data_IF_831677995148
#
_entry.id   IF_831677995148
#
_cell.length_a   1.000
_cell.length_b   1.000
_cell.length_c   1.000
_cell.angle_alpha   90.00
_cell.angle_beta   90.00
_cell.angle_gamma   90.00
#
_symmetry.space_group_name_H-M   'P 1'
#
loop_
_entity.id
_entity.type
_entity.pdbx_description
1 polymer ?
#
# COMPACT_ATOMS: atom_id res chain seq x y z
N UNK A 1 28.98 2.54 -19.27
CA UNK A 1 28.72 3.12 -18.25
C UNK A 1 27.51 4.16 -18.12
N UNK A 2 26.13 3.53 -18.15
CA UNK A 2 25.16 4.41 -18.54
C UNK A 2 25.09 5.96 -17.74
N UNK A 3 24.98 6.90 -18.71
CA UNK A 3 24.75 7.77 -17.52
C UNK A 3 23.67 8.69 -17.20
N UNK A 4 22.92 8.05 -16.19
CA UNK A 4 21.32 8.17 -15.91
C UNK A 4 21.51 9.54 -14.91
N UNK A 5 20.44 9.94 -14.95
CA UNK A 5 20.42 11.33 -14.50
C UNK A 5 19.14 11.35 -13.42
N UNK A 6 19.47 11.61 -11.76
CA UNK A 6 17.86 11.77 -10.80
C UNK A 6 16.75 12.14 -11.55
N UNK A 7 16.02 11.43 -11.71
CA UNK A 7 14.62 12.16 -11.86
C UNK A 7 14.11 11.34 -13.46
N UNK A 8 15.25 10.37 -14.11
CA UNK A 8 14.89 9.66 -15.56
C UNK A 8 14.61 8.06 -14.98
N UNK A 9 13.41 8.00 -15.70
CA UNK A 9 12.32 6.97 -15.78
C UNK A 9 11.92 6.28 -16.51
N UNK A 10 11.37 4.76 -16.70
CA UNK A 10 11.00 3.80 -17.85
C UNK A 10 9.71 3.09 -17.25
N UNK A 11 8.93 2.79 -18.28
CA UNK A 11 7.82 1.43 -17.57
C UNK A 11 8.85 0.28 -17.60
N UNK A 12 8.32 -0.66 -16.46
CA UNK A 12 8.66 -2.00 -16.15
C UNK A 12 8.05 -2.39 -16.78
N UNK A 13 6.75 -2.60 -16.48
CA UNK A 13 5.76 -3.70 -16.57
C UNK A 13 4.51 -2.60 -16.99
N UNK A 14 3.50 -3.56 -17.66
CA UNK A 14 2.52 -3.06 -18.29
C UNK A 14 0.93 -4.06 -18.29
N UNK A 15 0.11 -3.79 -18.15
CA UNK A 15 -1.08 -4.66 -18.04
C UNK A 15 -2.35 -3.72 -18.82
N UNK A 16 -2.94 -4.41 -20.09
CA UNK A 16 -4.88 -4.03 -20.02
C UNK A 16 -5.16 -4.26 -19.12
N UNK A 17 -5.14 -5.37 -18.74
CA UNK A 17 -5.86 -6.20 -17.53
C UNK A 17 -5.31 -7.23 -17.10
N UNK A 18 -5.26 -7.90 -15.70
CA UNK A 18 -3.55 -8.60 -14.86
C UNK A 18 -4.59 -10.26 -15.45
N UNK A 19 -3.63 -11.13 -15.61
CA UNK A 19 -3.40 -12.16 -16.45
C UNK A 19 -2.70 -13.16 -15.34
N UNK A 20 -3.14 -14.26 -15.13
CA UNK A 20 -2.49 -15.46 -13.77
C UNK A 20 -1.97 -16.43 -14.96
N UNK A 21 -1.45 -17.23 -13.94
CA UNK A 21 -0.17 -18.58 -14.27
C UNK A 21 -1.64 -19.39 -13.41
N UNK A 22 -2.71 -20.03 -14.03
CA UNK A 22 -3.29 -20.95 -13.51
C UNK A 22 -3.09 -22.65 -13.69
N UNK A 23 -3.29 -23.21 -12.85
CA UNK A 23 -2.86 -24.10 -12.37
C UNK A 23 -3.67 -24.92 -12.59
N UNK A 24 -5.03 -25.33 -13.36
CA UNK A 24 -6.18 -25.86 -13.93
C UNK A 24 -6.77 -25.13 -15.02
N UNK A 25 -6.82 -25.66 -16.36
CA UNK A 25 -7.54 -25.03 -17.76
C UNK A 25 -8.75 -24.52 -17.14
N UNK A 26 -9.80 -25.49 -16.59
CA UNK A 26 -11.14 -25.34 -16.06
C UNK A 26 -11.49 -23.84 -15.36
N UNK A 27 -10.17 -23.49 -14.21
CA UNK A 27 -10.13 -22.27 -13.54
C UNK A 27 -10.16 -20.75 -14.41
N UNK A 28 -8.74 -20.89 -15.16
CA UNK A 28 -8.44 -20.43 -16.22
C UNK A 28 -10.13 -19.99 -17.19
N UNK A 29 -10.77 -20.88 -17.66
CA UNK A 29 -12.11 -20.53 -18.50
C UNK A 29 -13.07 -20.32 -17.57
N UNK A 30 -13.10 -20.80 -16.59
CA UNK A 30 -14.09 -19.53 -15.37
C UNK A 30 -13.67 -18.63 -15.37
N UNK A 31 -13.10 -18.01 -15.55
CA UNK A 31 -11.84 -16.98 -14.73
C UNK A 31 -12.47 -15.58 -16.16
N UNK A 32 -11.89 -15.95 -17.21
CA UNK A 32 -12.17 -15.32 -18.40
C UNK A 32 -14.26 -15.57 -19.09
N UNK A 33 -15.09 -16.36 -19.08
CA UNK A 33 -15.90 -16.49 -19.22
C UNK A 33 -16.76 -15.80 -18.20
N UNK A 34 -16.37 -15.72 -16.87
CA UNK A 34 -17.21 -14.61 -15.94
C UNK A 34 -16.85 -13.30 -16.03
N UNK A 35 -15.55 -12.68 -16.21
CA UNK A 35 -15.07 -11.69 -17.00
C UNK A 35 -14.61 -10.85 -15.66
N UNK A 36 -13.72 -12.26 -14.24
CA UNK A 36 -13.66 -11.39 -13.07
C UNK A 36 -12.40 -10.48 -13.32
N UNK A 37 -11.43 -10.38 -14.40
CA UNK A 37 -10.77 -9.68 -14.56
C UNK A 37 -10.90 -8.40 -14.70
N UNK A 38 -11.56 -8.62 -14.96
CA UNK A 38 -12.63 -6.81 -14.91
C UNK A 38 -12.26 -6.43 -13.27
N UNK A 39 -12.46 -7.43 -12.59
CA UNK A 39 -12.04 -6.22 -10.93
C UNK A 39 -11.19 -6.71 -10.33
N UNK A 40 -9.88 -7.27 -11.54
CA UNK A 40 -8.74 -7.22 -11.05
C UNK A 40 -7.82 -6.06 -11.14
N UNK A 41 -7.77 -5.48 -9.56
CA UNK A 41 -6.99 -4.01 -9.57
C UNK A 41 -6.31 -4.58 -8.83
N UNK A 42 -4.73 -3.98 -9.39
CA UNK A 42 -3.35 -4.18 -8.46
C UNK A 42 -3.18 -2.85 -7.44
N UNK A 43 -2.83 -3.29 -6.65
CA UNK A 43 -2.80 -2.19 -5.44
C UNK A 43 -0.96 -2.66 -4.85
N UNK A 44 -0.51 -2.85 -4.31
CA UNK A 44 0.61 -2.81 -3.69
C UNK A 44 1.57 -3.48 -4.29
N UNK A 45 2.76 -2.91 -4.88
CA UNK A 45 3.89 -3.65 -5.64
C UNK A 45 5.19 -3.73 -4.66
N UNK A 46 5.87 -4.79 -4.60
CA UNK A 46 7.27 -4.80 -3.88
C UNK A 46 8.27 -5.84 -4.30
N UNK A 47 9.44 -5.52 -4.47
CA UNK A 47 10.79 -6.17 -4.69
C UNK A 47 11.50 -6.72 -3.56
N UNK A 48 12.04 -7.65 -3.74
CA UNK A 48 13.02 -8.61 -2.98
C UNK A 48 14.54 -8.09 -3.08
N UNK A 49 15.10 -8.66 -2.54
CA UNK A 49 16.87 -8.79 -2.78
C UNK A 49 17.31 -9.25 -3.56
N UNK A 50 16.84 -10.05 -4.60
CA UNK A 50 17.07 -11.21 -5.25
C UNK A 50 16.25 -10.44 -6.81
N UNK A 51 15.76 -9.50 -6.50
CA UNK A 51 15.26 -8.75 -8.06
C UNK A 51 14.06 -9.40 -8.47
N UNK A 52 13.17 -10.45 -7.66
CA UNK A 52 11.95 -10.47 -7.93
C UNK A 52 10.64 -9.51 -7.79
N UNK A 53 9.93 -9.45 -8.70
CA UNK A 53 8.98 -8.42 -8.67
C UNK A 53 7.53 -9.14 -8.13
N UNK A 54 6.93 -8.11 -6.86
CA UNK A 54 5.22 -8.84 -6.50
C UNK A 54 4.39 -7.84 -6.38
N UNK A 55 3.27 -8.36 -6.47
CA UNK A 55 2.12 -7.67 -5.98
C UNK A 55 0.86 -7.94 -5.70
N UNK A 56 0.30 -7.24 -4.97
CA UNK A 56 -0.71 -7.42 -4.67
C UNK A 56 -2.44 -6.92 -5.39
N UNK A 57 -3.26 -7.81 -5.56
CA UNK A 57 -4.71 -8.05 -6.12
C UNK A 57 -5.59 -7.98 -4.91
N UNK A 58 -6.03 -7.29 -3.79
CA UNK A 58 -7.12 -7.52 -2.99
C UNK A 58 -8.50 -7.62 -3.51
N UNK A 59 -9.23 -8.48 -2.75
CA UNK A 59 -10.52 -9.23 -3.35
C UNK A 59 -11.54 -8.20 -3.22
N UNK A 60 -11.64 -7.17 -3.77
CA UNK A 60 -12.49 -6.08 -3.93
C UNK A 60 -13.79 -6.68 -4.52
N UNK A 61 -13.44 -7.54 -5.49
CA UNK A 61 -14.63 -8.44 -6.87
C UNK A 61 -14.39 -9.37 -6.57
N UNK A 62 -15.65 -10.22 -7.11
CA UNK A 62 -15.33 -11.62 -6.91
C UNK A 62 -14.63 -11.96 -7.58
N UNK A 63 -14.25 -13.47 -7.84
CA UNK A 63 -13.49 -13.99 -8.72
C UNK A 63 -11.49 -13.92 -8.67
N UNK A 64 -11.04 -12.92 -8.03
CA UNK A 64 -9.62 -12.75 -7.96
C UNK A 64 -8.88 -14.48 -7.26
N UNK A 65 -8.11 -14.61 -8.10
CA UNK A 65 -7.54 -16.25 -8.50
C UNK A 65 -6.63 -16.06 -6.97
N UNK A 66 -5.73 -15.06 -7.07
CA UNK A 66 -4.57 -14.78 -5.49
C UNK A 66 -4.50 -13.31 -5.32
N UNK A 67 -4.41 -13.03 -3.97
CA UNK A 67 -4.21 -11.87 -3.39
C UNK A 67 -2.58 -11.21 -3.56
N UNK A 68 -1.59 -11.89 -3.28
CA UNK A 68 -0.59 -11.93 -3.62
C UNK A 68 -0.15 -12.92 -4.84
N UNK A 69 0.92 -11.91 -5.55
CA UNK A 69 1.20 -12.66 -6.76
C UNK A 69 2.93 -12.26 -6.86
N UNK A 70 3.42 -12.92 -7.26
CA UNK A 70 5.31 -12.89 -8.01
C UNK A 70 4.79 -12.90 -9.53
N UNK A 71 5.17 -12.10 -10.04
CA UNK A 71 5.47 -11.71 -11.52
C UNK A 71 6.42 -12.26 -11.80
N UNK A 72 6.19 -13.15 -13.30
CA UNK A 72 6.67 -13.99 -14.35
C UNK A 72 6.85 -13.63 -15.35
N UNK A 73 7.89 -13.22 -15.87
CA UNK A 73 7.68 -13.94 -17.70
C UNK A 73 7.58 -14.63 -18.21
N UNK A 74 6.19 -14.89 -19.39
CA UNK A 74 5.77 -15.50 -20.08
C UNK A 74 5.87 -15.25 -21.34
N UNK A 75 6.50 -16.18 -22.19
CA UNK A 75 6.28 -15.64 -23.76
C UNK A 75 6.95 -13.83 -24.01
N UNK A 76 7.38 -12.99 -23.41
CA UNK A 76 7.65 -11.99 -23.29
C UNK A 76 6.91 -10.63 -22.50
N UNK A 77 5.48 -11.76 -21.54
CA UNK A 77 4.34 -11.19 -21.22
C UNK A 77 4.57 -11.25 -19.55
N UNK A 78 4.15 -10.50 -18.47
CA UNK A 78 4.31 -10.24 -17.42
C UNK A 78 2.97 -10.79 -17.06
N UNK A 79 3.17 -12.06 -16.33
CA UNK A 79 1.78 -13.00 -15.89
C UNK A 79 2.15 -13.13 -13.98
N UNK A 80 0.83 -13.22 -13.60
CA UNK A 80 0.64 -13.09 -12.47
C UNK A 80 1.05 -15.01 -11.90
N UNK A 81 2.09 -15.37 -11.13
CA UNK A 81 2.05 -16.52 -10.43
C UNK A 81 1.37 -16.68 -9.10
N UNK A 82 0.56 -17.12 -8.26
CA UNK A 82 0.10 -17.23 -7.00
C UNK A 82 1.12 -17.55 -6.37
N UNK A 83 1.38 -16.53 -4.70
CA UNK A 83 2.57 -16.19 -3.57
C UNK A 83 1.69 -16.42 -2.61
N UNK A 84 2.87 -16.98 -1.52
CA UNK A 84 3.34 -17.94 -1.48
C UNK A 84 3.27 -19.11 -2.53
N UNK A 85 1.60 -19.17 -2.48
CA UNK A 85 1.32 -20.72 -3.35
C UNK A 85 -0.17 -20.33 -3.62
N UNK A 86 -0.70 -21.64 -4.15
CA UNK A 86 -2.73 -21.12 -4.43
C UNK A 86 -3.26 -22.15 -3.20
N UNK A 87 -2.56 -22.72 -2.46
CA UNK A 87 -3.02 -22.87 -0.81
C UNK A 87 -3.19 -21.71 -0.16
N UNK A 88 -2.26 -21.25 0.27
CA UNK A 88 -2.36 -19.43 0.55
C UNK A 88 -3.02 -18.76 0.55
N UNK A 89 -3.66 -18.54 -1.31
CA UNK A 89 -4.22 -17.83 -1.41
C UNK A 89 -5.88 -18.68 -1.40
N UNK A 90 -6.12 -19.24 -1.04
CA UNK A 90 -7.48 -20.46 -0.58
C UNK A 90 -8.11 -18.70 0.46
N UNK A 91 -9.25 -18.98 -0.68
CA UNK A 91 -10.43 -18.21 -0.18
C UNK A 91 -11.08 -19.11 0.99
N UNK A 92 -11.55 -18.25 2.29
CA UNK A 92 -12.38 -18.81 3.13
C UNK A 92 -11.57 -19.57 4.22
N UNK A 93 -10.07 -19.77 3.93
CA UNK A 93 -9.33 -20.52 4.94
C UNK A 93 -8.40 -19.62 5.49
N UNK A 94 -8.95 -19.11 7.14
CA UNK A 94 -8.51 -18.02 7.67
C UNK A 94 -6.95 -18.16 8.07
N UNK A 95 -6.44 -19.27 7.82
CA UNK A 95 -4.92 -19.69 7.78
C UNK A 95 -4.24 -19.02 6.47
N UNK A 96 -5.25 -19.23 5.56
CA UNK A 96 -4.69 -18.52 4.36
C UNK A 96 -4.84 -16.72 4.20
N UNK A 97 -4.01 -16.17 2.73
CA UNK A 97 -4.44 -14.82 3.15
C UNK A 97 -5.75 -14.83 1.84
N UNK A 98 -6.41 -13.84 2.42
CA UNK A 98 -8.04 -13.68 2.10
C UNK A 98 -7.76 -12.45 0.97
N UNK A 99 -7.27 -11.12 1.47
CA UNK A 99 -7.27 -9.70 0.69
C UNK A 99 -6.72 -8.75 1.03
N UNK A 100 -4.78 -9.41 0.64
CA UNK A 100 -3.92 -8.31 0.83
C UNK A 100 -4.10 -7.42 -0.13
N UNK A 101 -3.99 -5.75 0.97
CA UNK A 101 -3.55 -4.63 0.31
C UNK A 101 -1.86 -3.96 -0.09
N UNK A 102 -1.58 -3.43 1.25
CA UNK A 102 -0.30 -3.24 1.60
C UNK A 102 0.34 -3.93 2.26
N UNK A 103 1.58 -4.23 2.12
CA UNK A 103 2.71 -4.88 2.60
C UNK A 103 3.95 -4.62 2.77
N UNK A 104 4.75 -4.76 3.28
CA UNK A 104 6.08 -4.38 2.76
C UNK A 104 7.29 -5.69 3.30
N UNK A 105 8.20 -5.42 3.03
CA UNK A 105 9.70 -6.43 2.56
C UNK A 105 10.63 -5.95 3.29
N UNK A 106 10.78 -6.50 4.43
CA UNK A 106 11.96 -5.74 5.21
C UNK A 106 13.20 -5.96 4.80
N UNK A 107 14.10 -5.72 5.84
CA UNK A 107 15.93 -6.07 5.40
C UNK A 107 16.13 -7.24 6.17
N UNK A 108 15.17 -8.05 6.03
CA UNK A 108 15.54 -9.64 6.63
C UNK A 108 15.20 -10.70 5.29
N UNK A 109 14.73 -9.79 4.55
CA UNK A 109 13.80 -10.50 3.26
C UNK A 109 12.26 -11.11 3.44
N UNK A 110 11.78 -10.82 4.38
CA UNK A 110 10.68 -11.45 4.88
C UNK A 110 9.70 -10.11 4.53
N UNK A 111 8.67 -10.56 3.80
CA UNK A 111 7.05 -9.81 3.66
C UNK A 111 6.64 -10.21 4.82
N UNK A 112 5.86 -8.67 4.58
CA UNK A 112 4.69 -8.30 6.14
C UNK A 112 3.37 -8.86 5.28
N UNK A 113 2.68 -9.31 5.00
CA UNK A 113 1.57 -9.30 4.04
C UNK A 113 0.26 -8.50 4.71
N UNK A 114 -0.40 -7.26 5.04
CA UNK A 114 -1.46 -7.41 5.80
C UNK A 114 -2.50 -7.50 5.03
N UNK A 115 -3.53 -8.41 5.41
CA UNK A 115 -4.19 -8.90 5.18
C UNK A 115 -5.70 -8.33 5.88
N UNK A 116 -6.43 -7.69 4.86
CA UNK A 116 -7.91 -7.01 5.53
C UNK A 116 -9.02 -8.34 6.05
N UNK A 117 -9.24 -8.78 5.63
CA UNK A 117 -9.84 -10.21 5.46
C UNK A 117 -11.11 -9.77 4.91
N UNK A 118 -11.37 -8.61 4.24
CA UNK A 118 -12.82 -8.35 3.68
C UNK A 118 -12.65 -8.88 2.14
N UNK A 119 -13.64 -9.58 1.79
CA UNK A 119 -13.88 -10.07 0.47
C UNK A 119 -15.09 -9.46 -0.20
N UNK A 120 -15.27 -8.86 -1.15
CA UNK A 120 -15.90 -8.72 -2.17
C UNK A 120 -16.50 -6.57 -1.12
N UNK A 121 -16.24 -6.44 -0.15
CA UNK A 121 -16.14 -5.78 0.96
C UNK A 121 -17.25 -5.72 1.95
N UNK A 122 -17.47 -7.53 1.95
CA UNK A 122 -18.51 -7.80 3.02
C UNK A 122 -17.50 -7.79 4.45
N UNK A 123 -17.81 -7.47 5.64
CA UNK A 123 -17.60 -7.78 6.72
C UNK A 123 -16.36 -8.73 6.93
N UNK A 124 -15.52 -8.82 7.83
CA UNK A 124 -14.63 -9.72 7.75
C UNK A 124 -14.99 -10.97 9.09
N UNK A 125 -14.41 -12.06 8.77
CA UNK A 125 -14.73 -13.53 9.59
C UNK A 125 -13.72 -13.55 10.36
N UNK A 126 -13.55 -13.90 11.62
CA UNK A 126 -12.93 -13.98 13.04
C UNK A 126 -11.59 -14.67 12.26
N UNK A 127 -10.52 -14.28 12.51
CA UNK A 127 -9.17 -14.83 11.94
C UNK A 127 -8.47 -14.33 10.81
N UNK A 128 -9.53 -13.75 9.52
CA UNK A 128 -9.55 -13.83 8.16
C UNK A 128 -8.32 -12.19 8.28
N UNK A 129 -8.43 -11.15 9.24
CA UNK A 129 -7.95 -9.95 9.24
C UNK A 129 -6.86 -10.39 9.89
N UNK A 130 -5.52 -9.85 9.46
CA UNK A 130 -3.92 -10.40 9.90
C UNK A 130 -3.16 -9.98 9.42
N UNK A 131 -1.92 -9.47 9.90
CA UNK A 131 -0.66 -9.21 9.72
C UNK A 131 0.46 -10.80 9.36
N UNK A 132 0.70 -10.91 8.38
CA UNK A 132 1.53 -12.23 8.18
C UNK A 132 3.17 -12.05 8.02
N UNK A 133 3.92 -12.51 8.82
CA UNK A 133 5.67 -12.28 8.35
C UNK A 133 5.55 -14.04 7.73
N UNK A 134 5.91 -13.90 6.43
CA UNK A 134 6.63 -14.87 5.89
C UNK A 134 8.25 -14.34 4.89
N UNK A 135 8.96 -15.94 5.28
CA UNK A 135 10.30 -15.55 4.87
C UNK A 135 10.20 -16.15 3.16
N UNK A 136 10.89 -15.18 2.17
CA UNK A 136 10.59 -15.20 1.17
C UNK A 136 11.87 -16.19 0.73
N UNK A 137 12.85 -16.06 0.90
CA UNK A 137 14.14 -16.95 1.14
C UNK A 137 14.05 -18.49 1.28
N UNK A 138 13.52 -18.43 2.16
CA UNK A 138 12.60 -20.09 2.62
C UNK A 138 11.28 -20.47 1.89
N UNK A 139 11.00 -19.16 1.74
CA UNK A 139 9.22 -19.65 0.85
C UNK A 139 8.89 -20.58 2.70
N UNK A 140 8.80 -19.79 3.53
CA UNK A 140 8.01 -20.16 4.94
C UNK A 140 7.17 -19.22 5.66
N UNK A 141 6.12 -19.71 6.39
CA UNK A 141 5.46 -18.90 7.30
C UNK A 141 6.55 -18.46 8.53
N UNK A 142 6.97 -17.57 8.60
CA UNK A 142 7.36 -17.06 9.99
C UNK A 142 6.47 -17.16 11.82
N UNK A 143 5.42 -15.97 11.14
CA UNK A 143 4.27 -15.84 12.16
C UNK A 143 3.16 -15.55 11.14
N UNK A 144 2.19 -15.79 12.34
CA UNK A 144 0.79 -15.27 11.93
C UNK A 144 0.16 -14.99 13.00
N UNK A 145 -0.02 -12.97 12.68
CA UNK A 145 -0.91 -12.30 13.61
C UNK A 145 -2.00 -11.88 13.22
N UNK A 146 -3.32 -12.51 14.14
CA UNK A 146 -4.62 -12.38 14.33
C UNK A 146 -4.72 -10.34 14.87
N UNK A 147 -5.45 -10.02 14.15
CA UNK A 147 -5.74 -8.57 14.38
C UNK A 147 -7.37 -8.18 14.57
N UNK A 148 -7.49 -8.36 16.19
CA UNK A 148 -8.90 -8.97 16.33
C UNK A 148 -9.62 -7.47 16.56
N UNK A 149 -11.20 -7.74 16.60
CA UNK A 149 -12.10 -6.85 15.97
C UNK A 149 -12.11 -5.13 16.96
N UNK A 150 -11.86 -5.73 17.94
CA UNK A 150 -11.75 -4.47 19.15
C UNK A 150 -10.25 -3.34 18.72
N UNK A 151 -8.82 -3.84 17.87
CA UNK A 151 -8.02 -3.23 17.54
C UNK A 151 -8.47 -2.81 15.98
N UNK A 152 -9.04 -3.74 15.35
CA UNK A 152 -9.79 -3.49 14.08
C UNK A 152 -10.61 -3.74 13.92
N UNK A 153 -12.27 -2.98 13.30
CA UNK A 153 -13.24 -3.10 13.62
C UNK A 153 -13.44 -4.24 12.57
N UNK A 154 -14.21 -5.40 12.26
CA UNK A 154 -14.06 -6.17 11.15
C UNK A 154 -15.38 -5.68 10.39
N UNK A 155 -15.77 -4.46 10.91
CA UNK A 155 -16.94 -4.13 9.91
C UNK A 155 -16.22 -2.88 9.28
N UNK A 156 -16.07 -2.10 9.77
CA UNK A 156 -15.42 -0.77 9.55
C UNK A 156 -13.83 -0.51 9.01
N UNK A 157 -12.97 -1.38 9.40
CA UNK A 157 -11.67 -1.22 9.18
C UNK A 157 -11.10 -1.68 7.56
N UNK A 158 -10.05 -0.59 6.83
CA UNK A 158 -9.46 -0.79 5.97
C UNK A 158 -8.10 -0.97 6.22
N UNK A 159 -7.87 -1.66 6.70
CA UNK A 159 -5.80 -1.84 6.69
C UNK A 159 -5.53 -1.78 5.39
N UNK A 160 -4.79 -0.53 5.43
CA UNK A 160 -4.27 -0.20 4.12
C UNK A 160 -2.79 -0.60 3.86
N UNK A 161 -2.04 0.58 4.72
CA UNK A 161 0.12 0.42 4.67
C UNK A 161 0.11 0.20 5.93
N UNK A 162 1.76 -0.69 5.69
CA UNK A 162 2.58 -1.24 6.98
C UNK A 162 3.42 -0.69 6.53
N UNK A 163 4.03 -0.39 7.80
CA UNK A 163 5.68 0.14 7.85
C UNK A 163 6.31 -0.65 9.23
N UNK A 164 7.47 -1.39 9.06
CA UNK A 164 8.44 -2.43 9.79
C UNK A 164 9.64 -1.73 10.23
N UNK A 165 9.41 -1.59 11.35
CA UNK A 165 10.66 -1.77 12.17
C UNK A 165 11.67 -2.45 13.11
N UNK A 166 12.33 -3.07 12.66
CA UNK A 166 13.14 -4.60 12.99
C UNK A 166 13.88 -4.17 14.01
N UNK A 167 14.55 -2.16 13.99
CA UNK A 167 15.79 -2.13 14.61
C UNK A 167 14.82 -1.34 16.72
N UNK A 168 13.55 -0.96 16.24
CA UNK A 168 13.22 -1.22 17.82
C UNK A 168 11.99 -1.97 17.73
N UNK A 169 11.42 -3.29 16.98
CA UNK A 169 10.76 -3.94 17.03
C UNK A 169 9.58 -3.54 17.31
N UNK A 170 8.81 -3.52 16.32
CA UNK A 170 7.84 -2.70 16.00
C UNK A 170 7.29 -2.58 14.88
N UNK A 171 5.51 -3.08 14.37
CA UNK A 171 5.34 -2.51 13.35
C UNK A 171 3.89 -1.41 13.35
N UNK A 172 3.88 -0.60 12.16
CA UNK A 172 2.71 0.50 11.86
C UNK A 172 1.97 0.02 11.06
N UNK A 173 0.98 0.46 11.18
CA UNK A 173 -0.33 0.06 9.89
C UNK A 173 -0.88 1.49 10.06
N UNK A 174 -1.77 1.58 8.76
CA UNK A 174 -2.75 2.79 8.26
C UNK A 174 -4.25 1.82 8.73
N UNK A 175 -4.92 2.80 9.16
CA UNK A 175 -6.31 2.05 8.50
C UNK A 175 -7.24 2.90 8.38
N UNK A 176 -8.07 2.71 6.89
CA UNK A 176 -8.48 3.85 6.05
C UNK A 176 -10.06 4.04 7.09
N UNK A 177 -10.77 2.80 7.50
CA UNK A 177 -11.78 3.07 7.88
C UNK A 177 -13.40 3.12 6.76
N UNK A 178 -12.57 3.09 5.42
CA UNK A 178 -13.66 2.97 4.83
C UNK A 178 -15.03 2.55 4.88
N UNK A 179 -15.94 1.80 5.31
CA UNK A 179 -16.80 0.52 5.37
C UNK A 179 -18.04 0.99 5.74
N UNK A 180 -17.93 2.41 6.83
CA UNK A 180 -18.52 3.08 7.96
C UNK A 180 -18.91 4.41 7.69
N UNK A 181 -19.98 4.79 7.92
CA UNK A 181 -20.43 6.60 8.34
C UNK A 181 -20.86 7.04 9.74
N UNK A 182 -19.84 7.73 10.26
CA UNK A 182 -18.83 7.91 10.36
C UNK A 182 -17.63 7.03 9.89
N UNK A 183 -16.94 7.47 9.39
CA UNK A 183 -15.42 6.86 8.84
C UNK A 183 -14.68 6.22 10.30
N UNK A 184 -14.16 5.31 10.27
CA UNK A 184 -13.57 4.93 11.46
C UNK A 184 -11.73 4.92 11.39
N UNK A 185 -11.27 5.59 10.74
CA UNK A 185 -10.01 5.85 10.68
C UNK A 185 -8.97 5.89 11.45
N UNK A 186 -7.66 5.20 12.06
CA UNK A 186 -6.79 5.40 13.01
C UNK A 186 -5.66 4.56 12.62
N UNK A 187 -4.80 4.53 13.84
CA UNK A 187 -3.59 3.59 13.14
C UNK A 187 -2.98 2.46 13.89
N UNK A 188 -2.68 1.27 13.90
CA UNK A 188 -2.40 0.31 14.98
C UNK A 188 -0.83 0.20 14.98
N UNK A 189 -0.33 -0.17 15.98
CA UNK A 189 0.93 -0.01 16.65
C UNK A 189 1.11 -1.83 17.06
N UNK A 190 2.57 -2.43 16.16
CA UNK A 190 1.76 -4.10 17.08
C UNK A 190 3.72 -4.33 17.45
N UNK A 191 3.52 -4.46 18.78
CA UNK A 191 4.63 -4.79 19.07
C UNK A 191 5.68 -6.20 19.32
N UNK A 192 6.69 -5.98 18.11
CA UNK A 192 6.66 -7.72 17.70
C UNK A 192 7.29 -8.81 19.08
N UNK A 193 7.90 -8.07 20.02
CA UNK A 193 8.41 -8.41 21.49
C UNK A 193 7.30 -9.04 22.39
N UNK A 194 6.47 -8.22 22.56
CA UNK A 194 5.76 -8.61 23.64
C UNK A 194 3.82 -8.96 22.55
N UNK A 195 4.11 -9.53 21.54
CA UNK A 195 2.95 -9.39 20.56
C UNK A 195 1.69 -9.03 20.93
N UNK A 196 1.39 -7.82 21.56
CA UNK A 196 0.88 -6.70 21.70
C UNK A 196 0.42 -5.99 20.54
N UNK A 197 -0.87 -5.75 20.20
CA UNK A 197 -1.63 -4.37 19.31
C UNK A 197 -1.93 -3.78 20.14
N UNK A 198 -2.43 -2.29 19.58
CA UNK A 198 -2.79 -1.23 19.93
C UNK A 198 -2.91 0.01 19.24
N UNK A 199 -4.66 0.22 18.79
CA UNK A 199 -5.27 0.93 18.06
C UNK A 199 -4.73 2.01 18.56
N UNK A 200 -4.57 3.70 18.10
CA UNK A 200 -3.94 4.91 18.28
C UNK A 200 -4.81 5.96 17.17
N UNK A 201 -4.87 6.50 17.79
CA UNK A 201 -5.87 8.21 17.16
C UNK A 201 -7.12 7.80 15.98
N UNK A 202 -7.59 6.45 16.66
CA UNK A 202 -8.91 6.30 16.64
C UNK A 202 -9.92 7.53 16.10
N UNK A 203 -10.45 7.70 15.29
CA UNK A 203 -11.23 8.82 14.53
C UNK A 203 -10.70 10.08 15.00
N UNK A 204 -9.70 10.22 15.65
CA UNK A 204 -8.77 11.47 15.21
C UNK A 204 -8.84 12.29 13.61
N UNK A 205 -8.73 13.63 14.16
CA UNK A 205 -8.73 14.48 12.59
C UNK A 205 -7.64 14.14 11.57
N UNK A 206 -6.55 13.31 12.48
CA UNK A 206 -5.61 13.28 11.54
C UNK A 206 -5.52 12.37 10.26
N UNK A 207 -6.40 10.81 10.52
CA UNK A 207 -6.74 9.80 10.61
C UNK A 207 -8.14 9.79 9.58
N UNK A 208 -9.04 10.94 9.22
CA UNK A 208 -10.61 10.86 9.13
C UNK A 208 -10.02 11.71 7.49
N UNK A 209 -11.12 11.91 6.65
CA UNK A 209 -11.56 12.48 5.57
C UNK A 209 -11.73 13.88 5.91
N UNK A 210 -11.13 14.66 5.03
CA UNK A 210 -11.16 15.97 5.11
C UNK A 210 -12.46 16.50 4.82
N UNK A 211 -13.90 16.94 5.27
CA UNK A 211 -14.76 17.17 5.00
C UNK A 211 -15.17 17.91 3.86
N UNK A 212 -15.75 17.54 2.89
CA UNK A 212 -16.46 17.59 1.49
C UNK A 212 -15.26 17.96 0.58
N UNK A 213 -14.01 17.14 0.65
CA UNK A 213 -12.90 17.17 -0.09
C UNK A 213 -13.36 16.37 -1.75
N UNK A 214 -13.24 17.01 -2.78
CA UNK A 214 -12.82 16.02 -4.06
C UNK A 214 -12.17 16.61 -5.07
N UNK A 215 -11.72 15.40 -5.66
CA UNK A 215 -10.58 15.35 -5.69
C UNK A 215 -11.04 14.83 -7.43
N UNK A 216 -9.79 14.90 -8.21
CA UNK A 216 -9.48 14.46 -9.86
C UNK A 216 -9.01 13.74 -10.09
N UNK A 217 -8.75 13.06 -10.73
CA UNK A 217 -7.17 12.57 -11.38
C UNK A 217 -7.38 12.50 -13.25
N UNK A 218 -6.58 13.11 -13.12
CA UNK A 218 -6.70 13.40 -15.06
C UNK A 218 -8.09 14.36 -15.32
N UNK A 219 -8.61 15.25 -14.73
CA UNK A 219 -9.35 16.08 -14.57
C UNK A 219 -10.86 15.10 -14.62
N UNK A 220 -10.92 13.73 -14.35
CA UNK A 220 -11.94 13.35 -13.84
C UNK A 220 -12.51 13.14 -12.42
N UNK A 221 -13.36 13.23 -12.48
CA UNK A 221 -13.83 12.84 -10.78
C UNK A 221 -13.91 11.34 -10.47
N UNK A 222 -13.46 11.14 -9.32
CA UNK A 222 -13.19 9.19 -8.67
C UNK A 222 -14.94 9.15 -8.46
N UNK A 223 -15.66 10.03 -8.50
CA UNK A 223 -17.21 9.42 -8.14
C UNK A 223 -17.99 10.67 -8.70
N UNK A 224 -18.86 10.33 -9.61
CA UNK A 224 -19.81 11.22 -10.41
C UNK A 224 -20.47 12.26 -9.44
N UNK A 225 -21.21 11.66 -8.42
CA UNK A 225 -22.27 12.15 -7.59
C UNK A 225 -22.08 11.78 -6.43
N UNK A 226 -20.70 11.84 -5.52
CA UNK A 226 -20.38 11.80 -3.93
C UNK A 226 -18.56 11.75 -4.09
N UNK A 227 -18.16 12.49 -2.89
CA UNK A 227 -16.71 12.93 -2.42
C UNK A 227 -16.20 11.26 -2.35
N UNK A 228 -15.21 11.04 -3.14
CA UNK A 228 -14.62 9.75 -2.26
C UNK A 228 -14.28 10.04 -0.81
N UNK A 229 -14.25 9.03 0.81
CA UNK A 229 -14.35 9.09 1.58
C UNK A 229 -12.89 8.04 2.05
N UNK A 230 -11.52 8.35 2.40
CA UNK A 230 -10.81 7.43 2.82
C UNK A 230 -9.67 8.49 3.80
N UNK A 231 -9.76 7.84 4.99
CA UNK A 231 -8.79 7.85 5.96
C UNK A 231 -7.43 7.97 5.64
N UNK A 232 -7.11 7.48 7.09
CA UNK A 232 -5.43 7.30 7.10
C UNK A 232 -5.25 6.29 6.39
N UNK A 233 -3.93 6.64 5.15
CA UNK A 233 -3.91 5.36 3.84
C UNK A 233 -2.53 5.55 3.87
N UNK A 234 -1.48 6.30 3.22
CA UNK A 234 -0.20 6.25 2.78
C UNK A 234 0.62 6.88 4.24
N UNK A 235 1.35 6.10 4.85
CA UNK A 235 2.41 5.92 5.57
C UNK A 235 3.90 5.93 5.82
N UNK A 236 4.42 6.16 6.07
CA UNK A 236 5.50 6.11 5.80
C UNK A 236 6.71 6.24 6.67
N UNK A 237 7.73 5.47 7.58
CA UNK A 237 8.80 5.65 9.10
C UNK A 237 9.77 5.91 8.01
N UNK A 238 10.56 7.36 8.75
CA UNK A 238 12.02 7.68 8.80
C UNK A 238 13.19 7.14 8.68
N UNK A 239 14.43 7.47 8.16
CA UNK A 239 14.94 6.11 8.32
C UNK A 239 15.77 5.90 9.79
N UNK A 240 15.86 6.66 10.58
CA UNK A 240 16.25 6.85 11.95
C UNK A 240 15.47 6.36 12.63
N UNK A 241 14.02 6.16 12.17
CA UNK A 241 12.90 5.44 12.81
C UNK A 241 12.32 5.92 13.84
N UNK A 242 12.36 7.65 13.97
CA UNK A 242 12.00 8.22 15.24
C UNK A 242 10.82 8.85 14.94
N UNK A 243 10.31 9.31 13.53
CA UNK A 243 9.28 10.02 12.98
C UNK A 243 8.81 8.66 11.88
N UNK A 244 7.29 8.43 12.41
CA UNK A 244 6.31 7.89 12.07
C UNK A 244 5.19 9.29 11.13
N UNK A 245 4.90 9.21 9.79
CA UNK A 245 4.75 9.90 8.83
C UNK A 245 2.87 9.54 8.15
N UNK A 246 2.11 9.37 8.13
CA UNK A 246 1.16 9.35 7.47
C UNK A 246 -0.03 10.85 7.15
N UNK A 247 -0.47 10.16 5.97
CA UNK A 247 -1.92 11.42 5.96
C UNK A 247 -3.38 10.33 5.34
N UNK A 248 -4.59 11.09 5.47
CA UNK A 248 -5.35 10.53 5.02
C UNK A 248 -5.53 11.01 3.36
N UNK A 249 -5.99 9.59 2.61
CA UNK A 249 -6.07 10.07 1.12
C UNK A 249 -6.95 10.89 1.03
N UNK A 250 -7.90 11.02 1.55
CA UNK A 250 -9.25 12.31 1.05
C UNK A 250 -9.10 13.63 2.01
N UNK A 251 -7.45 14.35 1.69
CA UNK A 251 -6.88 14.90 2.59
C UNK A 251 -5.51 15.34 1.87
N UNK A 252 -5.09 16.70 1.87
CA UNK A 252 -3.73 17.12 1.77
C UNK A 252 -2.76 17.10 2.50
N UNK A 253 -3.00 17.13 4.10
CA UNK A 253 -1.98 17.34 4.97
C UNK A 253 -1.59 16.06 5.09
N UNK A 254 0.12 16.74 5.15
CA UNK A 254 0.80 15.21 5.84
C UNK A 254 0.94 15.64 7.37
N UNK A 255 1.16 14.59 8.21
CA UNK A 255 0.56 14.24 10.02
C UNK A 255 2.03 13.79 10.38
N UNK A 256 2.94 13.88 11.12
CA UNK A 256 3.98 13.39 11.75
C UNK A 256 3.28 12.82 13.36
N UNK A 257 4.24 12.02 13.74
CA UNK A 257 4.59 11.62 15.45
C UNK A 257 5.85 11.22 15.98
N UNK A 258 6.41 11.56 16.96
CA UNK A 258 7.52 10.66 17.24
C UNK A 258 7.41 9.42 17.64
N UNK A 259 7.88 8.36 17.29
CA UNK A 259 7.65 6.76 17.78
C UNK A 259 7.98 6.41 19.07
N UNK A 260 8.28 6.85 19.71
CA UNK A 260 8.93 6.83 21.07
C UNK A 260 7.88 6.70 21.92
N UNK A 261 6.48 7.53 21.30
CA UNK A 261 5.58 8.27 21.54
C UNK A 261 4.49 7.19 22.09
N UNK A 262 4.45 6.61 20.79
CA UNK A 262 3.25 5.02 20.25
C UNK A 262 3.88 3.92 20.85
N UNK A 263 5.37 3.70 20.83
CA UNK A 263 5.99 2.71 21.60
C UNK A 263 5.79 2.41 23.13
N UNK A 264 6.06 3.34 23.52
CA UNK A 264 5.50 3.41 25.05
C UNK A 264 3.58 2.83 25.10
N UNK A 265 3.48 1.60 25.46
CA UNK A 265 1.91 1.33 24.85
C UNK A 265 1.45 1.57 26.56
N UNK A 266 2.18 2.44 27.37
CA UNK A 266 1.58 2.76 28.91
C UNK A 266 1.30 4.39 28.57
N UNK A 267 1.47 5.21 27.17
CA UNK A 267 1.30 6.70 27.27
C UNK A 267 -0.29 6.49 26.79
N UNK A 268 -0.56 7.62 27.67
CA UNK A 268 -2.40 7.77 27.62
C UNK A 268 -2.61 8.48 26.63
N UNK A 269 -3.79 7.72 25.41
CA UNK A 269 -4.20 8.16 24.23
C UNK A 269 -4.20 9.63 24.08
N UNK A 270 -4.27 10.57 25.27
CA UNK A 270 -4.96 12.12 25.40
C UNK A 270 -3.37 12.46 24.74
N UNK A 271 -2.25 11.68 25.29
CA UNK A 271 -1.02 12.22 24.99
C UNK A 271 -0.55 12.06 23.77
N UNK A 272 -0.79 10.81 23.10
CA UNK A 272 -0.49 10.45 21.77
C UNK A 272 -1.30 11.75 21.25
N UNK A 273 -2.72 12.00 21.10
CA UNK A 273 -3.51 13.06 20.44
C UNK A 273 -3.03 14.40 20.17
N UNK A 274 -2.27 14.65 21.30
CA UNK A 274 -2.03 16.45 21.22
C UNK A 274 0.12 16.07 20.74
N UNK A 275 -0.11 15.19 20.49
CA UNK A 275 1.61 14.78 19.75
C UNK A 275 1.84 15.03 18.82
N UNK A 276 0.45 14.71 17.93
CA UNK A 276 0.41 15.00 16.40
C UNK A 276 0.88 16.23 15.94
N UNK A 277 1.58 16.16 14.99
CA UNK A 277 2.43 17.43 14.37
C UNK A 277 1.95 17.28 12.96
N UNK A 278 1.03 18.15 12.75
CA UNK A 278 0.36 18.96 11.13
C UNK A 278 1.43 19.65 10.68
N UNK A 279 2.27 18.56 9.30
CA UNK A 279 3.20 19.30 8.31
C UNK A 279 2.79 20.21 7.40
N UNK A 280 1.05 20.28 7.72
CA UNK A 280 0.84 21.28 6.07
C UNK A 280 0.41 20.71 4.89
N UNK A 281 -0.07 21.60 3.76
CA UNK A 281 -0.75 20.88 2.61
C UNK A 281 0.42 20.67 2.21
N UNK A 282 0.72 19.67 1.43
CA UNK A 282 1.68 18.91 0.43
C UNK A 282 1.53 19.12 -1.13
N UNK A 283 0.57 20.06 -1.43
CA UNK A 283 -0.28 19.98 -3.16
C UNK A 283 -1.16 19.37 -3.28
N UNK A 284 -1.38 18.06 -2.90
CA UNK A 284 -1.96 16.92 -3.61
C UNK A 284 -2.40 16.10 -2.36
N UNK A 285 -3.35 14.81 -2.62
CA UNK A 285 -3.60 14.02 -2.12
C UNK A 285 -3.03 12.55 -2.37
N UNK A 286 -2.40 11.72 -1.93
CA UNK A 286 -2.02 10.84 -1.62
C UNK A 286 -2.62 9.23 -1.41
N UNK A 287 -2.53 8.77 -2.00
CA UNK A 287 -2.68 7.24 -1.66
C UNK A 287 -1.17 6.44 -0.82
N UNK A 288 -0.35 5.77 -1.22
CA UNK A 288 0.80 5.60 -0.80
C UNK A 288 1.99 6.62 -0.04
N UNK A 289 3.01 6.17 0.12
CA UNK A 289 4.22 6.79 0.94
C UNK A 289 5.36 5.65 1.14
N UNK A 290 6.56 6.79 1.11
CA UNK A 290 7.64 6.14 1.20
C UNK A 290 9.09 6.77 1.56
N UNK A 291 9.51 6.29 2.30
CA UNK A 291 11.26 6.44 2.59
C UNK A 291 12.23 6.18 2.30
N UNK A 292 13.25 7.45 2.14
CA UNK A 292 14.49 6.33 1.76
C UNK A 292 15.61 6.71 2.91
N UNK A 293 16.61 5.96 2.61
CA UNK A 293 17.73 6.17 3.45
C UNK A 293 18.56 7.22 3.89
N UNK A 294 18.34 8.42 3.12
CA UNK A 294 18.82 9.52 2.73
C UNK A 294 17.41 10.22 3.72
N UNK A 295 16.75 10.21 4.61
CA UNK A 295 15.65 10.74 5.25
C UNK A 295 14.61 11.85 4.42
N UNK A 296 14.24 11.66 3.51
CA UNK A 296 13.85 12.35 2.54
C UNK A 296 12.34 11.39 2.39
N UNK A 297 11.30 11.74 2.28
CA UNK A 297 9.38 11.02 2.14
C UNK A 297 9.37 11.33 1.16
N UNK A 298 8.91 10.53 0.08
CA UNK A 298 8.36 10.33 -1.17
C UNK A 298 6.78 10.05 -0.87
N UNK A 299 5.66 10.36 -1.58
CA UNK A 299 4.63 10.21 -1.94
C UNK A 299 3.87 10.16 -3.17
N UNK A 300 2.88 9.42 -3.26
CA UNK A 300 1.95 9.15 -4.54
C UNK A 300 1.44 10.69 -4.55
N UNK A 301 1.32 11.33 -5.75
CA UNK A 301 0.36 12.55 -5.97
C UNK A 301 -0.71 12.33 -7.12
N UNK A 302 -1.95 11.85 -6.50
CA UNK A 302 -3.11 11.98 -7.05
C UNK A 302 -3.58 12.84 -7.97
N UNK A 303 -3.95 14.16 -7.56
CA UNK A 303 -4.26 15.27 -8.58
C UNK A 303 -3.08 15.53 -9.48
N UNK A 304 -1.90 15.04 -8.76
CA UNK A 304 -0.52 15.67 -9.50
C UNK A 304 0.61 15.07 -10.81
N UNK A 305 -0.44 13.85 -10.94
CA UNK A 305 -0.19 12.47 -11.81
C UNK A 305 1.51 12.52 -11.57
N UNK A 306 2.18 11.81 -10.94
CA UNK A 306 3.57 11.21 -10.27
C UNK A 306 3.48 10.91 -9.02
N UNK A 307 5.24 11.56 -8.65
CA UNK A 307 5.92 11.52 -7.31
C UNK A 307 6.21 12.41 -6.71
N UNK A 308 5.93 12.88 -5.51
CA UNK A 308 6.43 13.88 -4.65
C UNK A 308 7.77 13.64 -3.79
N UNK A 309 8.24 14.87 -3.21
CA UNK A 309 9.09 14.36 -2.31
C UNK A 309 9.22 15.86 -1.72
N UNK A 310 8.85 15.09 0.07
CA UNK A 310 9.11 15.74 1.33
C UNK A 310 10.67 15.58 2.09
N UNK A 311 11.21 16.77 2.31
CA UNK A 311 12.57 16.91 3.09
C UNK A 311 12.23 17.46 4.26
N UNK A 312 12.05 16.71 5.36
CA UNK A 312 12.19 16.94 6.58
C UNK A 312 13.20 18.09 7.25
N UNK A 313 14.55 17.97 6.85
CA UNK A 313 15.94 18.60 7.13
C UNK A 313 15.03 20.43 6.89
N UNK A 314 14.58 20.43 5.53
CA UNK A 314 14.16 22.17 5.46
C UNK A 314 12.73 22.33 5.24
N UNK A 315 11.76 21.03 5.38
CA UNK A 315 10.27 20.98 6.13
C UNK A 315 9.79 21.32 4.36
N UNK A 316 9.90 21.08 3.26
CA UNK A 316 10.05 21.81 1.99
C UNK A 316 9.00 20.39 1.20
N UNK A 317 8.05 21.12 0.11
CA UNK A 317 7.91 19.76 -0.09
C UNK A 317 7.95 20.32 -1.70
N UNK A 318 8.29 19.13 -2.97
CA UNK A 318 8.31 18.92 -4.52
C UNK A 318 7.60 18.57 -4.94
N UNK A 319 7.65 18.31 -6.51
CA UNK A 319 7.59 17.38 -7.01
C UNK A 319 8.74 16.70 -7.66
N UNK A 320 9.02 15.21 -7.73
CA UNK A 320 10.23 15.03 -8.07
C UNK A 320 9.77 14.72 -9.42
N UNK A 321 8.87 13.58 -10.29
CA UNK A 321 8.31 13.29 -11.40
C UNK A 321 7.04 13.50 -11.57
N UNK A 322 6.84 13.64 -12.81
CA UNK A 322 5.32 13.89 -13.14
C UNK A 322 4.85 13.50 -14.60
N UNK A 323 4.18 12.80 -14.88
CA UNK A 323 3.67 12.75 -16.25
C UNK A 323 2.05 12.34 -16.84
N UNK A 324 1.55 12.71 -17.78
CA UNK A 324 0.52 12.52 -18.27
C UNK A 324 -0.15 11.57 -18.06
N UNK A 325 0.80 10.16 -18.15
CA UNK A 325 0.58 8.71 -18.05
C UNK A 325 0.71 8.46 -16.91
N UNK A 326 0.71 8.86 -15.37
CA UNK A 326 0.65 8.64 -14.13
C UNK A 326 -0.50 9.23 -13.71
N UNK A 327 -1.67 8.02 -13.53
CA UNK A 327 -2.99 8.15 -13.49
C UNK A 327 -2.85 7.23 -12.06
N UNK A 328 -3.76 7.47 -11.67
CA UNK A 328 -3.81 6.81 -10.07
C UNK A 328 -2.80 6.58 -9.40
N UNK A 329 -1.28 6.91 -8.79
CA UNK A 329 -0.14 6.42 -8.54
C UNK A 329 -0.62 6.04 -7.19
N UNK A 330 -0.49 4.78 -6.65
CA UNK A 330 -0.60 4.39 -5.50
C UNK A 330 0.74 3.72 -4.70
N UNK A 331 0.67 2.45 -4.89
CA UNK A 331 2.07 1.82 -4.13
C UNK A 331 3.48 2.54 -4.99
N UNK A 332 4.56 2.20 -3.81
CA UNK A 332 6.28 2.53 -4.26
C UNK A 332 6.77 1.81 -3.35
N UNK A 333 8.27 1.58 -3.96
CA UNK A 333 8.94 0.52 -2.96
C UNK A 333 10.74 0.97 -3.83
N UNK A 334 11.85 0.65 -3.04
CA UNK A 334 12.79 0.50 -3.54
C UNK A 334 13.63 -0.89 -3.91
N UNK A 335 14.05 -0.55 -4.79
CA UNK A 335 15.12 -1.72 -5.76
C UNK A 335 16.28 -2.24 -5.32
N UNK A 336 16.79 -1.32 -4.07
CA UNK A 336 18.13 -0.95 -3.24
C UNK A 336 19.45 -1.29 -4.55
N UNK A 337 19.36 -0.23 -5.85
CA UNK A 337 19.75 -0.23 -6.80
C UNK A 337 19.60 1.40 -7.39
N UNK A 338 19.28 2.18 -6.26
CA UNK A 338 19.01 3.46 -6.97
C UNK A 338 17.66 4.07 -7.18
N UNK A 339 16.67 3.06 -7.55
CA UNK A 339 15.52 3.44 -8.50
C UNK A 339 14.43 3.19 -6.88
N UNK A 340 13.73 4.03 -7.53
CA UNK A 340 12.28 3.96 -6.85
C UNK A 340 11.20 3.25 -7.82
N UNK A 341 10.29 2.11 -7.52
CA UNK A 341 9.29 1.44 -7.88
C UNK A 341 7.80 1.86 -7.71
N UNK A 342 7.02 2.03 -8.68
CA UNK A 342 5.39 2.60 -8.12
C UNK A 342 4.86 1.85 -9.45
N UNK A 343 3.40 1.96 -9.07
CA UNK A 343 2.60 1.11 -10.11
C UNK A 343 1.43 2.19 -10.09
N UNK A 344 0.69 2.33 -11.04
CA UNK A 344 0.16 3.55 -11.56
C UNK A 344 -1.05 2.49 -11.87
N UNK A 345 -2.38 2.94 -11.94
CA UNK A 345 -3.63 2.55 -12.41
C UNK A 345 -4.95 3.32 -12.90
N UNK A 346 -5.66 2.81 -12.74
CA UNK A 346 -7.18 3.20 -13.68
C UNK A 346 -8.18 3.38 -12.20
N UNK A 347 -8.19 3.47 -11.31
CA UNK A 347 -9.64 2.90 -10.32
C UNK A 347 -10.43 3.85 -10.78
N UNK A 348 -10.29 4.93 -10.60
CA UNK A 348 -11.50 6.25 -10.90
C UNK A 348 -12.27 6.23 -11.98
N UNK A 349 -11.47 5.17 -12.82
CA UNK A 349 -12.81 5.12 -14.38
C UNK A 349 -13.22 3.89 -14.15
N UNK A 350 -12.62 2.44 -13.64
CA UNK A 350 -13.32 1.36 -13.26
C UNK A 350 -14.76 1.66 -12.14
N UNK A 351 -14.32 2.71 -11.21
CA UNK A 351 -15.35 3.27 -10.34
C UNK A 351 -16.96 3.76 -11.16
N UNK A 352 -16.19 4.46 -11.98
CA UNK A 352 -17.06 5.73 -13.11
C UNK A 352 -17.36 4.56 -14.32
N UNK A 353 -17.10 3.25 -14.55
CA UNK A 353 -17.74 2.39 -15.82
C UNK A 353 -17.09 2.83 -16.93
N UNK A 354 -16.30 3.45 -16.79
CA UNK A 354 -15.63 4.14 -18.01
C UNK A 354 -14.26 3.41 -18.60
N UNK A 355 -13.54 2.67 -17.90
CA UNK A 355 -12.26 1.96 -17.95
C UNK A 355 -12.47 1.27 -19.86
N UNK A 356 -11.38 1.42 -20.29
CA UNK A 356 -11.30 0.75 -21.86
C UNK A 356 -10.26 -0.26 -21.42
N UNK A 357 -10.78 -1.58 -21.54
CA UNK A 357 -9.74 -2.48 -21.49
C UNK A 357 -9.04 -2.98 -22.61
N UNK A 358 -9.41 -2.47 -23.97
CA UNK A 358 -8.20 -2.66 -24.89
C UNK A 358 -7.01 -1.70 -24.81
N UNK A 359 -7.31 -0.84 -23.64
CA UNK A 359 -5.87 0.01 -24.16
C UNK A 359 -4.80 -0.52 -22.92
N UNK A 360 -3.54 -0.69 -23.58
CA UNK A 360 -2.63 -1.97 -23.14
C UNK A 360 -1.70 -1.05 -21.86
N UNK A 361 -2.07 0.42 -21.23
CA UNK A 361 -1.63 0.96 -19.99
C UNK A 361 -2.58 1.25 -19.05
N UNK A 362 -3.59 0.71 -18.67
CA UNK A 362 -4.12 0.21 -17.46
C UNK A 362 -3.85 -0.10 -16.47
N UNK A 363 -2.93 -0.64 -16.18
CA UNK A 363 -1.91 -1.01 -14.87
C UNK A 363 -0.51 -0.67 -15.77
N UNK A 364 0.40 0.08 -14.78
CA UNK A 364 1.54 0.34 -15.24
C UNK A 364 2.71 -0.05 -14.05
N UNK A 365 3.74 -0.22 -14.40
CA UNK A 365 4.79 -0.38 -13.29
C UNK A 365 5.94 0.44 -13.66
N UNK A 366 6.59 1.65 -12.95
CA UNK A 366 7.02 2.30 -13.75
C UNK A 366 8.51 2.16 -12.42
N UNK A 367 9.62 2.61 -13.02
CA UNK A 367 11.09 2.71 -12.76
C UNK A 367 11.33 3.77 -12.54
N UNK A 368 11.98 5.08 -11.51
CA UNK A 368 12.43 6.18 -11.28
C UNK A 368 13.87 6.18 -10.61
N UNK A 369 15.00 6.55 -11.72
CA UNK A 369 16.24 6.83 -10.46
C UNK A 369 16.38 7.77 -10.10
N UNK A 370 16.48 7.30 -8.42
CA UNK A 370 16.33 8.14 -7.26
C UNK A 370 18.00 8.82 -6.91
N UNK A 371 19.04 8.20 -7.51
CA UNK A 371 20.52 7.90 -7.16
C UNK A 371 21.06 6.69 -6.39
N UNK A 372 22.43 6.80 -6.86
CA UNK A 372 23.40 5.81 -6.93
C UNK A 372 22.97 4.65 -5.67
N UNK A 373 23.36 5.60 -4.42
CA UNK A 373 22.90 5.62 -2.82
C UNK A 373 21.97 5.49 -2.22
N UNK A 374 20.67 5.70 -2.78
CA UNK A 374 19.34 5.76 -2.17
C UNK A 374 18.82 4.48 -2.32
N UNK A 375 18.31 3.89 -1.08
CA UNK A 375 17.96 2.85 -0.61
C UNK A 375 16.64 3.22 0.22
N UNK A 376 15.82 2.24 0.08
CA UNK A 376 14.50 2.19 1.30
C UNK A 376 14.68 2.51 2.82
N UNK A 377 14.30 3.63 3.80
CA UNK A 377 14.45 3.79 4.96
C UNK A 377 14.99 2.13 5.63
N UNK A 378 14.82 1.07 5.11
CA UNK A 378 15.06 -0.26 6.04
C UNK A 378 16.73 -0.30 5.53
N UNK A 379 17.31 0.29 4.88
CA UNK A 379 19.08 0.05 4.87
C UNK A 379 19.55 1.42 4.94
N UNK A 380 18.94 2.35 5.85
CA UNK A 380 19.71 3.31 6.94
C UNK A 380 20.71 2.64 7.77
N UNK A 381 21.75 3.59 8.16
CA UNK A 381 22.64 2.70 8.74
C UNK A 381 22.89 4.07 10.20
#
# INVERSE_FOLDING_TARGET
MDNKQVGDYEILFHWSHLEWIFPEEAMKKDFYQQEYWKGAMAAGFKTDRSGNYYLSVPRWAPGIPATVNKIEMVEGKPMLAAYPSWEMNRIGDPNALQSVLGWEIDELNRAWFLDQGHIEGKPCIDGAQKLVCWDITENKLVESIKIPDDIASYEASFLNDVMVDNANGFVYIADSGIFTDPLQGGLIVYNMRTKELRRILHQHESTQDAPNYWFKIAGKPVWKDRPMRTGADGIALSADRKTLYWCPLTSRNLYAINTAIIQNFSTPHTKIDAAVMNLGDKGTNTDGMGADNKGNIYYTMLEGQGIGIYNPATGAYRPFITDERMIWVDGMTFDNKGHLIFNTNRLHELFGGDLDWSYEYNLVVWKAFVGEDVKSYLYAV
#
